data_IF_764950987320
#
_entry.id   IF_764950987320
#
_cell.length_a   1.000
_cell.length_b   1.000
_cell.length_c   1.000
_cell.angle_alpha   90.00
_cell.angle_beta   90.00
_cell.angle_gamma   90.00
#
_symmetry.space_group_name_H-M   'P 1'
#
loop_
_entity.id
_entity.type
_entity.pdbx_description
1 polymer ?
#
# COMPACT_ATOMS: atom_id res chain seq x y z
N UNK A 1 -30.37 -22.94 13.42
CA UNK A 1 -29.58 -24.28 13.56
C UNK A 1 -28.29 -24.41 13.73
N UNK A 2 -27.46 -24.21 14.69
CA UNK A 2 -26.09 -23.79 14.50
C UNK A 2 -25.75 -25.02 13.33
N UNK A 3 -24.28 -24.25 12.08
CA UNK A 3 -24.10 -25.15 10.80
C UNK A 3 -23.13 -26.05 11.17
N UNK A 4 -23.68 -27.28 11.96
CA UNK A 4 -23.24 -28.40 12.13
C UNK A 4 -22.46 -29.18 11.01
N UNK A 5 -22.68 -29.09 10.05
CA UNK A 5 -22.04 -29.39 8.64
C UNK A 5 -20.99 -28.37 7.97
N UNK A 6 -20.58 -27.04 8.57
CA UNK A 6 -19.82 -26.30 8.38
C UNK A 6 -18.42 -26.43 8.78
N UNK A 7 -17.43 -27.51 8.24
CA UNK A 7 -16.34 -27.81 8.72
C UNK A 7 -15.38 -26.81 8.50
N UNK A 8 -15.33 -25.29 9.55
CA UNK A 8 -14.28 -24.58 9.18
C UNK A 8 -12.92 -25.17 9.92
N UNK A 9 -12.51 -25.97 10.07
CA UNK A 9 -10.89 -25.55 10.38
C UNK A 9 -10.78 -26.42 8.97
N UNK A 10 -11.13 -27.20 8.16
CA UNK A 10 -10.69 -27.77 7.01
C UNK A 10 -10.42 -26.40 6.04
N UNK A 11 -12.10 -25.76 6.32
CA UNK A 11 -12.02 -24.65 5.23
C UNK A 11 -10.69 -23.93 5.74
N UNK A 12 -10.36 -23.26 6.66
CA UNK A 12 -9.78 -22.00 7.14
C UNK A 12 -8.39 -22.79 6.46
N UNK A 13 -8.02 -23.65 6.87
CA UNK A 13 -7.08 -24.67 6.10
C UNK A 13 -6.34 -24.81 4.83
N UNK A 14 -7.56 -24.84 4.38
CA UNK A 14 -7.55 -24.83 2.83
C UNK A 14 -7.14 -23.24 2.19
N UNK A 15 -7.62 -22.60 2.99
CA UNK A 15 -7.69 -21.32 2.34
C UNK A 15 -6.25 -20.64 2.38
N UNK A 16 -5.57 -20.93 4.13
CA UNK A 16 -4.09 -20.39 4.24
C UNK A 16 -3.34 -21.23 3.12
N UNK A 17 -3.92 -22.48 2.54
CA UNK A 17 -2.90 -23.82 1.81
C UNK A 17 -2.54 -22.36 0.02
N UNK A 18 -4.40 -21.73 -0.08
CA UNK A 18 -4.04 -21.39 -1.14
C UNK A 18 -3.40 -19.78 -1.07
N UNK A 19 -3.67 -19.40 -0.08
CA UNK A 19 -2.95 -18.09 0.14
C UNK A 19 -1.37 -18.17 -0.10
N UNK A 20 -0.85 -18.87 -0.03
CA UNK A 20 0.89 -19.18 -0.38
C UNK A 20 1.07 -18.98 -2.01
N UNK A 21 0.39 -19.27 -2.67
CA UNK A 21 0.86 -19.01 -3.68
C UNK A 21 0.22 -17.92 -4.42
N UNK A 22 -0.44 -16.84 -3.05
CA UNK A 22 -0.87 -15.51 -3.83
C UNK A 22 0.10 -14.57 -3.05
N UNK A 23 0.91 -14.94 -1.95
CA UNK A 23 1.21 -13.79 -1.38
C UNK A 23 2.29 -13.10 -2.22
N UNK A 24 2.80 -11.84 -1.95
CA UNK A 24 3.54 -11.14 -3.03
C UNK A 24 5.25 -11.83 -2.87
N UNK A 25 5.59 -12.37 -4.10
CA UNK A 25 7.22 -12.83 -4.06
C UNK A 25 8.70 -11.97 -3.30
N UNK A 26 7.87 -10.65 -3.77
CA UNK A 26 9.08 -9.20 -2.82
C UNK A 26 8.93 -9.50 -1.39
N UNK A 27 8.30 -10.15 -0.77
CA UNK A 27 7.81 -10.27 0.85
C UNK A 27 8.89 -11.26 1.33
N UNK A 28 9.09 -11.01 2.39
CA UNK A 28 10.37 -11.73 3.39
C UNK A 28 9.28 -13.21 4.26
N UNK A 29 10.54 -14.18 4.21
CA UNK A 29 9.23 -15.15 4.77
C UNK A 29 8.27 -14.80 5.83
N UNK A 30 9.00 -14.21 6.81
CA UNK A 30 8.34 -13.47 7.96
C UNK A 30 7.32 -12.47 7.31
N UNK A 31 6.81 -11.95 6.54
CA UNK A 31 5.92 -11.32 5.33
C UNK A 31 4.86 -11.92 5.22
N UNK A 32 5.54 -13.08 4.78
CA UNK A 32 5.10 -13.80 4.43
C UNK A 32 4.05 -15.26 4.79
N UNK A 33 4.32 -15.40 6.27
CA UNK A 33 3.96 -16.31 6.90
C UNK A 33 2.91 -15.50 7.88
N UNK A 34 2.98 -14.16 8.37
CA UNK A 34 2.49 -13.17 8.30
C UNK A 34 0.94 -13.02 7.65
N UNK A 35 0.75 -12.73 6.50
CA UNK A 35 0.16 -12.52 5.37
C UNK A 35 -1.02 -14.22 5.79
N UNK A 36 -0.03 -15.68 5.49
CA UNK A 36 -1.27 -16.59 5.61
C UNK A 36 -1.69 -16.52 6.79
N UNK A 37 -1.14 -16.55 8.25
CA UNK A 37 -1.38 -16.61 9.41
C UNK A 37 -2.88 -16.23 9.98
N UNK A 38 -2.55 -15.11 9.64
CA UNK A 38 -3.80 -13.59 9.42
C UNK A 38 -5.11 -13.85 8.93
N UNK A 39 -4.81 -14.34 7.73
CA UNK A 39 -6.22 -15.55 6.85
C UNK A 39 -6.30 -16.27 7.65
N UNK A 40 -5.66 -16.82 7.91
CA UNK A 40 -5.93 -18.74 8.38
C UNK A 40 -6.60 -17.93 10.03
N UNK A 41 -5.94 -17.61 10.64
CA UNK A 41 -6.64 -17.47 12.43
C UNK A 41 -7.78 -16.39 11.98
N UNK A 42 -7.78 -15.63 10.99
CA UNK A 42 -9.51 -14.80 10.97
C UNK A 42 -10.29 -15.66 10.24
N UNK A 43 -9.99 -16.62 9.47
CA UNK A 43 -10.71 -17.34 8.86
C UNK A 43 -11.55 -18.76 9.65
N UNK A 44 -10.29 -19.02 10.33
CA UNK A 44 -10.74 -20.02 11.83
C UNK A 44 -11.83 -19.63 13.03
N UNK A 45 -11.46 -18.19 13.34
CA UNK A 45 -12.10 -17.54 14.27
C UNK A 45 -13.53 -16.75 13.89
N UNK A 46 -13.64 -16.10 12.55
CA UNK A 46 -15.23 -15.83 12.01
C UNK A 46 -16.02 -17.88 11.89
N UNK A 47 -15.36 -18.63 10.92
CA UNK A 47 -16.30 -19.61 10.83
C UNK A 47 -16.52 -20.32 12.12
N UNK A 48 -15.65 -20.54 13.25
CA UNK A 48 -16.17 -21.11 14.68
C UNK A 48 -17.00 -20.43 15.13
N UNK A 49 -17.33 -18.75 15.04
CA UNK A 49 -18.36 -18.12 15.55
C UNK A 49 -19.70 -17.98 14.79
N UNK A 50 -19.45 -18.39 13.91
CA UNK A 50 -20.47 -18.50 12.55
C UNK A 50 -21.17 -20.23 13.29
N UNK A 51 -20.33 -21.07 13.58
CA UNK A 51 -20.09 -22.63 13.56
C UNK A 51 -21.22 -22.53 14.71
N UNK A 52 -20.73 -21.84 16.00
CA UNK A 52 -20.60 -22.21 17.36
C UNK A 52 -21.89 -21.18 18.27
N UNK A 53 -22.04 -20.09 17.56
CA UNK A 53 -23.05 -19.03 18.39
C UNK A 53 -24.55 -19.32 17.78
N UNK A 54 -25.22 -19.92 19.03
CA UNK A 54 -26.59 -20.41 18.79
C UNK A 54 -27.64 -19.23 18.55
N UNK A 55 -27.37 -18.40 18.78
CA UNK A 55 -28.57 -16.83 18.41
C UNK A 55 -27.53 -16.23 16.36
N UNK A 56 -26.07 -17.14 16.04
CA UNK A 56 -26.61 -16.75 14.49
C UNK A 56 -27.18 -17.72 14.06
N UNK A 57 -28.22 -17.41 13.30
CA UNK A 57 -29.23 -18.43 12.24
C UNK A 57 -28.54 -18.26 11.07
N UNK A 58 -27.61 -18.49 10.91
CA UNK A 58 -26.85 -18.48 9.41
C UNK A 58 -26.93 -19.97 8.90
N UNK A 59 -27.15 -20.10 8.04
CA UNK A 59 -27.08 -21.45 6.81
C UNK A 59 -25.78 -21.92 6.79
N UNK A 60 -25.32 -22.86 6.22
CA UNK A 60 -24.07 -23.58 5.77
C UNK A 60 -23.51 -22.32 4.95
N UNK A 61 -23.84 -22.25 3.98
CA UNK A 61 -23.86 -21.25 2.60
C UNK A 61 -23.40 -19.48 3.17
N UNK A 62 -24.44 -19.47 3.91
CA UNK A 62 -24.28 -17.91 4.53
C UNK A 62 -22.87 -18.24 5.40
N UNK A 63 -22.31 -19.14 6.20
CA UNK A 63 -21.33 -19.15 7.23
C UNK A 63 -20.13 -19.50 6.60
N UNK A 64 -19.87 -19.76 5.24
CA UNK A 64 -19.07 -20.47 4.02
C UNK A 64 -18.96 -19.16 3.69
N UNK A 65 -19.81 -18.12 3.23
CA UNK A 65 -19.53 -17.06 2.56
C UNK A 65 -18.64 -16.13 3.22
N UNK A 66 -18.99 -15.73 4.51
CA UNK A 66 -18.83 -14.96 5.49
C UNK A 66 -17.56 -14.99 5.54
N UNK A 67 -17.18 -16.01 6.31
CA UNK A 67 -15.72 -16.54 6.45
C UNK A 67 -14.85 -16.39 4.94
N UNK A 68 -15.36 -16.89 4.09
CA UNK A 68 -14.53 -16.19 2.60
C UNK A 68 -14.82 -14.80 2.37
N UNK A 69 -15.47 -13.97 2.81
CA UNK A 69 -15.08 -12.39 2.68
C UNK A 69 -14.11 -12.24 3.65
N UNK A 70 -14.17 -12.51 4.77
CA UNK A 70 -13.11 -12.09 6.07
C UNK A 70 -11.80 -13.02 5.57
N UNK A 71 -11.49 -13.59 5.24
CA UNK A 71 -10.55 -14.11 4.79
C UNK A 71 -9.68 -13.64 3.55
N UNK A 72 -10.43 -13.19 2.52
CA UNK A 72 -10.06 -12.16 1.27
C UNK A 72 -9.40 -11.21 1.75
N UNK A 73 -10.72 -10.44 2.58
CA UNK A 73 -9.99 -8.78 2.84
C UNK A 73 -9.03 -8.72 3.99
N UNK A 74 -9.06 -9.93 5.07
CA UNK A 74 -7.57 -10.09 5.20
C UNK A 74 -6.34 -10.38 5.10
N UNK A 75 -6.62 -11.23 3.79
CA UNK A 75 -5.23 -11.45 3.04
C UNK A 75 -4.88 -10.13 2.58
N UNK A 76 -5.62 -9.29 1.71
CA UNK A 76 -5.30 -8.03 1.06
C UNK A 76 -4.90 -6.53 1.98
N UNK A 77 -5.81 -7.06 3.06
CA UNK A 77 -5.13 -6.03 4.07
C UNK A 77 -4.01 -6.27 4.89
N UNK A 78 -3.56 -7.39 5.32
CA UNK A 78 -1.93 -7.77 5.48
C UNK A 78 -1.33 -7.24 4.21
N UNK A 79 -1.92 -7.51 3.33
CA UNK A 79 -0.85 -7.32 2.05
C UNK A 79 -0.24 -5.81 1.80
N UNK A 80 -1.45 -4.47 2.06
CA UNK A 80 -1.50 -3.32 2.10
C UNK A 80 -0.80 -2.81 3.03
N UNK A 81 -0.80 -3.28 4.92
CA UNK A 81 -0.20 -3.28 6.05
C UNK A 81 1.16 -2.87 5.62
N UNK A 82 1.25 -4.19 5.25
CA UNK A 82 3.05 -4.49 4.69
C UNK A 82 3.35 -3.62 4.31
N UNK A 83 2.96 -3.42 2.87
CA UNK A 83 3.06 -2.26 2.14
C UNK A 83 3.52 -1.13 2.15
N UNK A 84 2.38 -0.46 2.98
CA UNK A 84 2.22 0.66 3.74
C UNK A 84 3.57 1.15 4.29
N UNK A 85 4.68 0.04 5.16
CA UNK A 85 5.52 0.38 6.23
C UNK A 85 4.89 0.94 7.24
N UNK A 86 3.37 0.92 7.74
CA UNK A 86 3.22 0.50 9.54
C UNK A 86 4.67 -0.50 10.37
N UNK A 87 4.65 -0.05 11.18
CA UNK A 87 5.49 -1.07 12.17
C UNK A 87 4.62 -2.01 12.27
N UNK A 88 5.92 -3.51 12.23
CA UNK A 88 5.02 -4.70 12.68
C UNK A 88 4.14 -4.84 13.85
N UNK A 89 5.00 -3.96 15.30
CA UNK A 89 4.08 -4.40 16.38
C UNK A 89 2.62 -3.83 16.28
N UNK A 90 2.16 -2.89 15.30
CA UNK A 90 1.00 -2.57 15.13
C UNK A 90 -0.05 -3.12 14.19
N UNK A 91 0.98 -4.07 13.26
CA UNK A 91 -0.31 -5.01 12.28
C UNK A 91 -1.39 -5.76 12.80
N UNK A 92 -1.17 -6.10 13.90
CA UNK A 92 -2.47 -6.90 14.87
C UNK A 92 -3.27 -6.56 15.21
N UNK A 93 -2.89 -5.32 15.81
CA UNK A 93 -4.16 -4.00 16.21
C UNK A 93 -5.20 -3.81 15.24
N UNK A 94 -4.05 -2.84 13.88
CA UNK A 94 -4.99 -2.72 12.71
C UNK A 94 -6.01 -4.07 11.82
N UNK A 95 -5.69 -5.01 12.10
CA UNK A 95 -5.69 -6.07 11.54
C UNK A 95 -7.09 -6.82 11.91
N UNK A 96 -6.85 -6.52 13.81
CA UNK A 96 -8.06 -7.35 14.53
C UNK A 96 -9.61 -6.30 14.47
N UNK A 97 -9.02 -4.82 14.18
CA UNK A 97 -10.37 -3.90 14.30
C UNK A 97 -10.86 -3.83 12.60
N UNK A 98 -10.05 -4.27 11.53
CA UNK A 98 -10.76 -4.37 10.69
C UNK A 98 -11.39 -5.79 10.26
N UNK A 99 -11.00 -7.30 10.82
CA UNK A 99 -11.58 -8.26 10.59
C UNK A 99 -12.53 -8.30 11.38
N UNK A 100 -12.67 -7.70 12.98
CA UNK A 100 -14.44 -7.30 13.72
C UNK A 100 -15.01 -6.66 12.68
N UNK A 101 -14.93 -5.15 12.11
CA UNK A 101 -15.73 -4.23 11.04
C UNK A 101 -16.31 -5.40 10.16
N UNK A 102 -15.39 -6.43 9.37
CA UNK A 102 -16.23 -7.55 8.58
C UNK A 102 -16.85 -7.83 8.86
N UNK A 103 -16.45 -8.66 9.71
CA UNK A 103 -17.62 -9.25 10.63
C UNK A 103 -18.87 -9.30 11.27
N UNK A 104 -18.95 -8.26 11.78
CA UNK A 104 -19.86 -7.35 12.43
C UNK A 104 -21.01 -7.02 10.70
N UNK A 105 -20.72 -5.92 9.97
CA UNK A 105 -21.12 -5.90 8.93
C UNK A 105 -21.45 -6.94 7.86
N UNK A 106 -21.03 -8.05 7.68
CA UNK A 106 -21.31 -8.83 6.91
C UNK A 106 -22.68 -9.71 8.17
N UNK A 107 -22.56 -10.07 9.31
CA UNK A 107 -23.54 -10.33 9.96
C UNK A 107 -24.52 -9.78 9.86
N UNK A 108 -24.53 -8.17 9.85
CA UNK A 108 -25.85 -7.79 9.92
C UNK A 108 -26.17 -7.70 8.29
N UNK A 109 -25.68 -7.55 7.32
CA UNK A 109 -26.33 -7.80 5.92
C UNK A 109 -26.64 -8.81 5.23
N UNK A 110 -26.36 -9.60 6.20
CA UNK A 110 -26.89 -11.31 5.73
C UNK A 110 -27.90 -11.29 6.30
N UNK A 111 -28.08 -11.20 7.78
CA UNK A 111 -29.15 -11.15 8.46
C UNK A 111 -30.67 -10.25 7.36
N UNK A 112 -30.25 -9.33 7.18
CA UNK A 112 -30.94 -8.15 6.31
C UNK A 112 -31.47 -8.88 4.92
N UNK A 113 -31.11 -10.20 4.74
CA UNK A 113 -31.52 -10.56 3.49
C UNK A 113 -30.59 -9.71 2.27
N UNK A 114 -30.14 -8.99 2.66
CA UNK A 114 -29.10 -8.27 1.62
C UNK A 114 -29.02 -8.64 -0.11
N UNK A 115 -28.73 -8.13 -1.28
CA UNK A 115 -28.22 -8.51 -2.04
C UNK A 115 -26.77 -8.63 -1.93
N UNK A 116 -26.13 -9.83 -2.30
CA UNK A 116 -24.00 -10.22 -2.30
C UNK A 116 -23.93 -8.74 -2.61
N UNK A 117 -24.01 -7.82 -4.14
CA UNK A 117 -23.37 -7.15 -4.74
C UNK A 117 -23.72 -5.94 -3.01
N UNK A 118 -24.69 -5.18 -2.55
CA UNK A 118 -24.58 -4.73 -1.63
C UNK A 118 -23.82 -4.78 -0.39
N UNK A 119 -23.60 -6.53 0.00
CA UNK A 119 -23.09 -6.71 1.05
C UNK A 119 -21.53 -6.09 0.73
N UNK A 120 -21.15 -6.24 -0.35
CA UNK A 120 -19.47 -6.55 -0.03
C UNK A 120 -19.56 -4.65 -1.05
N UNK A 121 -20.38 -3.58 -1.29
CA UNK A 121 -20.25 -2.42 -1.38
C UNK A 121 -20.26 -1.85 0.22
N UNK A 122 -20.92 -2.75 0.83
CA UNK A 122 -21.02 -2.23 2.68
C UNK A 122 -19.68 -2.27 3.30
N UNK A 123 -19.56 -3.69 3.47
CA UNK A 123 -18.18 -4.08 3.25
C UNK A 123 -16.77 -3.73 3.24
N UNK A 124 -16.97 -3.12 2.33
CA UNK A 124 -15.68 -2.36 1.66
C UNK A 124 -15.88 -0.73 1.97
N UNK A 125 -16.93 0.14 1.94
CA UNK A 125 -16.86 0.89 2.82
C UNK A 125 -16.60 1.34 4.41
N UNK A 126 -17.24 0.25 5.08
CA UNK A 126 -16.56 0.09 6.49
C UNK A 126 -15.24 -0.23 6.81
N UNK A 127 -14.67 -1.16 6.03
CA UNK A 127 -13.48 -1.51 6.18
C UNK A 127 -12.35 -0.18 5.54
N UNK A 128 -12.57 0.40 4.62
CA UNK A 128 -12.17 1.55 4.57
C UNK A 128 -12.15 2.75 5.37
N UNK A 129 -13.28 2.79 5.95
CA UNK A 129 -13.13 3.63 7.19
C UNK A 129 -12.66 3.75 8.43
N UNK A 130 -12.85 2.11 8.59
CA UNK A 130 -12.01 1.03 9.68
C UNK A 130 -10.49 0.86 9.39
N UNK A 131 -9.87 0.86 8.67
CA UNK A 131 -8.48 1.21 8.46
C UNK A 131 -7.71 2.24 8.66
N UNK A 132 -8.80 3.66 7.86
CA UNK A 132 -8.34 4.71 8.10
C UNK A 132 -8.41 5.53 9.46
N UNK A 133 -9.15 4.96 10.08
CA UNK A 133 -9.72 5.34 11.41
C UNK A 133 -8.16 4.98 12.28
N UNK A 134 -7.58 3.20 12.12
CA UNK A 134 -6.95 2.78 12.65
C UNK A 134 -5.44 3.33 12.35
N UNK A 135 -5.25 3.74 11.57
CA UNK A 135 -3.63 4.58 11.17
C UNK A 135 -3.88 5.82 11.60
N UNK A 136 -4.92 6.87 11.41
CA UNK A 136 -4.96 8.01 11.98
C UNK A 136 -5.20 8.15 13.82
N UNK A 137 -5.48 6.73 14.76
CA UNK A 137 -5.01 6.69 15.87
C UNK A 137 -3.47 6.15 15.86
N UNK A 138 -2.92 5.63 15.07
CA UNK A 138 -1.37 5.49 15.34
C UNK A 138 -0.57 6.79 15.02
N UNK A 139 -1.04 7.47 13.98
CA UNK A 139 -0.63 8.70 13.80
C UNK A 139 -0.86 9.32 15.27
N UNK A 140 -2.32 9.93 16.03
CA UNK A 140 -2.39 10.44 17.28
C UNK A 140 -1.84 10.33 18.23
N UNK A 141 -1.57 8.86 18.30
CA UNK A 141 -0.36 8.35 19.51
C UNK A 141 1.02 8.51 18.64
N UNK A 142 1.30 9.13 17.65
CA UNK A 142 2.59 9.28 17.61
C UNK A 142 3.50 8.03 17.48
N UNK A 143 3.13 7.18 16.95
CA UNK A 143 3.57 5.87 16.34
C UNK A 143 4.27 5.79 14.82
N UNK A 144 3.05 6.74 14.15
CA UNK A 144 3.79 6.92 12.93
C UNK A 144 3.34 8.22 12.27
N UNK A 145 4.47 8.99 11.00
CA UNK A 145 4.08 10.54 11.10
C UNK A 145 2.85 10.30 10.03
N UNK A 146 3.03 11.72 9.64
CA UNK A 146 1.70 12.45 8.81
C UNK A 146 2.17 11.67 7.11
N UNK A 147 3.12 11.62 6.85
CA UNK A 147 3.31 11.22 5.11
C UNK A 147 3.32 9.30 5.14
N UNK A 148 3.46 9.02 6.38
CA UNK A 148 3.45 7.43 6.67
C UNK A 148 1.90 7.13 6.44
N UNK A 149 1.15 7.45 6.84
CA UNK A 149 -0.59 7.62 7.45
C UNK A 149 -1.03 7.79 5.85
N UNK A 150 -0.89 9.42 5.49
CA UNK A 150 -1.02 9.62 3.73
C UNK A 150 -0.89 8.21 2.82
N UNK A 151 0.35 7.88 2.85
CA UNK A 151 0.84 6.77 2.13
C UNK A 151 0.38 5.72 2.59
N UNK A 152 -0.19 5.10 3.40
CA UNK A 152 -0.89 4.01 3.83
C UNK A 152 -2.18 4.36 3.32
N UNK A 153 -2.90 5.44 3.14
CA UNK A 153 -4.33 5.44 3.05
C UNK A 153 -4.21 5.23 1.52
N UNK A 154 -3.47 5.28 0.82
CA UNK A 154 -3.21 5.13 -0.93
C UNK A 154 -2.72 3.79 -1.49
N UNK A 155 -2.49 3.18 -0.28
CA UNK A 155 -1.69 1.74 -0.48
C UNK A 155 -3.63 0.64 -0.43
N UNK A 156 -4.79 1.12 -0.22
CA UNK A 156 -5.98 0.73 -0.49
C UNK A 156 -6.00 -0.02 -1.85
N UNK A 157 -5.89 -0.75 -2.21
CA UNK A 157 -6.15 -1.58 -3.66
C UNK A 157 -7.83 -1.94 -3.64
N UNK A 158 -8.34 -1.34 -2.65
CA UNK A 158 -9.77 -1.68 -2.16
C UNK A 158 -10.80 -2.08 -3.54
N UNK A 159 -10.89 -0.92 -4.56
CA UNK A 159 -11.56 -1.33 -5.49
C UNK A 159 -11.56 -2.36 -6.30
N UNK A 160 -10.50 -2.92 -6.40
CA UNK A 160 -9.74 -3.87 -7.36
C UNK A 160 -10.46 -5.26 -6.92
N UNK A 161 -10.78 -5.59 -5.41
CA UNK A 161 -11.10 -6.73 -4.77
C UNK A 161 -12.08 -6.70 -4.63
N UNK A 162 -13.24 -5.65 -4.46
CA UNK A 162 -14.41 -5.60 -4.53
C UNK A 162 -15.01 -6.31 -6.11
N UNK A 163 -14.33 -5.79 -6.81
CA UNK A 163 -14.80 -5.96 -8.29
C UNK A 163 -13.96 -7.78 -8.19
N UNK A 164 -12.94 -8.57 -8.37
CA UNK A 164 -12.26 -9.63 -8.16
C UNK A 164 -13.46 -10.46 -7.10
N UNK A 165 -13.96 -9.89 -5.96
CA UNK A 165 -14.90 -11.04 -5.44
C UNK A 165 -16.53 -10.79 -5.77
N UNK A 166 -16.77 -9.88 -6.64
CA UNK A 166 -18.08 -9.88 -7.33
C UNK A 166 -17.87 -10.75 -8.21
N UNK A 167 -16.88 -11.00 -9.33
CA UNK A 167 -16.50 -11.62 -10.54
C UNK A 167 -16.42 -13.47 -9.41
N UNK A 168 -16.12 -13.32 -8.62
CA UNK A 168 -15.77 -14.89 -8.47
C UNK A 168 -17.39 -15.53 -8.08
N UNK A 169 -18.04 -14.38 -6.43
CA UNK A 169 -19.79 -14.67 -6.66
C UNK A 169 -20.42 -14.83 -7.98
N UNK A 170 -20.42 -13.84 -8.95
CA UNK A 170 -20.67 -14.43 -10.41
C UNK A 170 -20.39 -15.62 -11.26
N UNK A 171 -19.13 -16.23 -10.92
CA UNK A 171 -19.08 -18.01 -11.28
C UNK A 171 -19.51 -18.66 -10.41
N UNK A 172 -19.48 -18.54 -9.37
CA UNK A 172 -20.24 -19.15 -8.27
C UNK A 172 -22.08 -19.69 -8.02
N UNK A 173 -22.41 -18.41 -8.76
CA UNK A 173 -24.03 -18.78 -9.04
C UNK A 173 -24.20 -19.55 -10.58
N UNK A 174 -23.57 -18.63 -11.41
CA UNK A 174 -23.07 -19.29 -12.65
C UNK A 174 -23.60 -21.12 -13.19
N UNK A 175 -22.72 -21.78 -12.16
CA UNK A 175 -22.22 -23.29 -11.68
C UNK A 175 -23.55 -23.96 -11.00
N UNK A 176 -24.79 -23.02 -10.32
CA UNK A 176 -25.60 -23.81 -9.91
C UNK A 176 -27.08 -23.70 -10.28
N UNK A 177 -26.71 -22.75 -11.63
CA UNK A 177 -28.01 -22.66 -12.93
C UNK A 177 -28.59 -24.09 -13.95
N UNK A 178 -26.83 -24.44 -13.97
CA UNK A 178 -26.94 -25.59 -15.04
C UNK A 178 -26.92 -27.03 -14.05
N UNK A 179 -28.02 -27.02 -13.24
CA UNK A 179 -28.19 -28.20 -12.66
C UNK A 179 -28.90 -29.63 -13.36
N UNK A 180 -28.68 -29.87 -14.79
CA UNK A 180 -29.21 -30.93 -15.81
C UNK A 180 -28.31 -31.52 -16.78
N UNK A 181 -26.70 -31.86 -16.78
CA UNK A 181 -26.46 -33.25 -17.54
C UNK A 181 -25.58 -34.27 -16.77
N UNK A 182 -25.79 -35.43 -16.66
CA UNK A 182 -25.01 -36.66 -16.05
C UNK A 182 -23.81 -36.65 -16.47
N UNK A 183 -22.99 -37.26 -15.25
CA UNK A 183 -21.67 -37.49 -16.04
C UNK A 183 -20.96 -38.49 -16.72
N UNK A 184 -20.83 -38.17 -17.55
CA UNK A 184 -19.95 -39.35 -18.93
C UNK A 184 -17.90 -39.26 -18.59
N UNK A 185 -17.90 -40.49 -18.20
CA UNK A 185 -16.48 -40.60 -18.27
C UNK A 185 -15.87 -41.38 -19.13
N UNK A 186 -14.85 -40.85 -19.78
CA UNK A 186 -14.06 -41.45 -20.84
C UNK A 186 -12.54 -40.93 -20.93
N UNK A 187 -11.63 -41.38 -20.50
CA UNK A 187 -10.04 -41.26 -20.91
C UNK A 187 -9.72 -41.43 -22.57
N UNK A 188 -8.94 -40.67 -23.01
CA UNK A 188 -8.58 -41.25 -24.02
C UNK A 188 -7.43 -40.01 -24.70
N UNK A 189 -6.24 -40.45 -25.24
CA UNK A 189 -5.00 -39.47 -26.05
C UNK A 189 -5.49 -38.26 -27.13
N UNK A 190 -4.72 -37.26 -26.51
CA UNK A 190 -4.31 -36.50 -27.43
C UNK A 190 -4.24 -36.77 -28.72
N UNK A 191 -4.21 -35.19 -29.32
CA UNK A 191 -3.67 -34.20 -30.78
C UNK A 191 -3.24 -33.25 -30.09
N UNK A 192 -2.13 -32.93 -30.18
CA UNK A 192 -1.74 -31.16 -30.47
C UNK A 192 -2.59 -30.31 -31.46
N UNK A 193 -2.09 -29.05 -31.49
CA UNK A 193 -2.88 -27.71 -32.22
C UNK A 193 -4.51 -27.71 -31.92
N UNK A 194 -4.60 -26.82 -31.20
CA UNK A 194 -4.85 -25.39 -31.40
C UNK A 194 -4.43 -24.37 -30.16
N UNK A 195 -3.89 -23.94 -31.00
CA UNK A 195 -3.42 -22.76 -30.13
C UNK A 195 -4.72 -21.39 -30.03
N UNK A 196 -5.05 -21.65 -28.79
CA UNK A 196 -6.22 -20.77 -27.97
C UNK A 196 -5.28 -19.28 -28.04
N UNK A 197 -5.58 -18.34 -28.73
CA UNK A 197 -5.73 -17.01 -28.44
C UNK A 197 -6.12 -16.68 -27.36
N UNK A 198 -5.20 -16.78 -26.15
CA UNK A 198 -5.34 -15.56 -25.11
C UNK A 198 -5.17 -14.09 -26.05
N UNK A 199 -6.52 -13.89 -25.67
CA UNK A 199 -6.30 -12.13 -26.50
C UNK A 199 -5.96 -11.34 -25.33
N UNK A 200 -4.17 -11.36 -25.76
CA UNK A 200 -3.77 -10.07 -24.85
C UNK A 200 -3.97 -9.20 -25.27
N UNK A 201 -4.25 -8.51 -24.25
CA UNK A 201 -4.56 -6.87 -24.39
C UNK A 201 -3.28 -6.18 -24.29
N UNK A 202 -2.88 -5.45 -25.58
CA UNK A 202 -1.55 -5.42 -25.12
C UNK A 202 -0.95 -4.36 -23.96
N UNK A 203 -0.29 -5.10 -22.93
CA UNK A 203 0.44 -4.33 -22.02
C UNK A 203 0.26 -3.15 -22.99
N UNK A 204 0.08 -1.73 -22.09
CA UNK A 204 0.33 -0.83 -22.53
C UNK A 204 1.84 -0.48 -21.70
N UNK A 205 2.72 -0.31 -22.84
CA UNK A 205 3.98 -0.71 -22.34
C UNK A 205 4.70 0.12 -21.24
N UNK A 206 5.20 -1.06 -20.03
CA UNK A 206 5.28 -0.38 -18.79
C UNK A 206 5.90 0.96 -18.97
N UNK A 207 6.99 1.17 -19.81
CA UNK A 207 7.70 1.84 -19.93
C UNK A 207 7.43 3.50 -20.49
N UNK A 208 6.23 2.96 -21.88
CA UNK A 208 5.19 4.56 -22.35
C UNK A 208 4.55 5.09 -21.48
N UNK A 209 4.18 4.54 -20.57
CA UNK A 209 3.21 4.87 -19.51
C UNK A 209 3.75 5.69 -18.64
N UNK A 210 5.07 4.99 -18.04
CA UNK A 210 6.28 5.87 -17.49
C UNK A 210 6.68 7.34 -18.04
N UNK A 211 7.11 7.23 -18.66
CA UNK A 211 7.15 8.36 -20.18
C UNK A 211 6.29 9.20 -20.26
N UNK A 212 5.17 8.83 -20.23
CA UNK A 212 3.99 9.77 -20.89
C UNK A 212 3.63 10.29 -19.24
N UNK A 213 3.81 9.49 -18.30
CA UNK A 213 3.54 9.91 -16.54
C UNK A 213 4.60 11.58 -16.56
N UNK A 214 5.95 11.20 -16.66
CA UNK A 214 6.89 11.91 -16.98
C UNK A 214 6.65 13.13 -17.38
N UNK A 215 6.47 12.93 -18.54
CA UNK A 215 5.67 14.27 -19.74
C UNK A 215 4.81 15.18 -18.88
N UNK A 216 3.75 14.17 -18.15
CA UNK A 216 2.95 15.08 -17.25
C UNK A 216 3.14 16.16 -15.75
N UNK A 217 4.58 16.19 -15.71
CA UNK A 217 5.15 16.30 -14.47
C UNK A 217 5.68 17.48 -15.56
N UNK A 218 6.78 17.01 -16.15
CA UNK A 218 7.14 18.57 -16.83
C UNK A 218 6.66 19.31 -17.74
N UNK A 219 5.46 19.15 -17.81
CA UNK A 219 5.15 20.38 -18.32
C UNK A 219 4.21 21.38 -17.64
N UNK A 220 4.68 20.61 -16.21
CA UNK A 220 4.13 21.72 -14.99
C UNK A 220 5.63 22.10 -14.38
N UNK A 221 6.29 21.91 -14.92
CA UNK A 221 7.72 22.26 -14.38
C UNK A 221 8.25 23.23 -15.17
N UNK A 222 9.53 23.80 -14.75
CA UNK A 222 10.08 25.16 -15.52
C UNK A 222 10.57 24.51 -16.30
N UNK A 223 10.68 24.95 -17.54
CA UNK A 223 11.48 24.54 -19.16
C UNK A 223 13.27 24.45 -18.87
N UNK A 224 14.15 25.16 -18.60
CA UNK A 224 15.08 24.94 -18.48
C UNK A 224 15.73 23.64 -17.76
N UNK A 225 14.61 23.32 -16.32
CA UNK A 225 15.32 22.47 -15.66
C UNK A 225 14.65 20.82 -16.33
N UNK A 226 13.61 21.19 -17.18
CA UNK A 226 12.88 20.26 -18.00
C UNK A 226 14.10 19.56 -18.26
N UNK A 227 14.99 21.05 -19.86
CA UNK A 227 15.61 20.55 -20.22
C UNK A 227 16.85 19.89 -19.99
N UNK A 228 17.36 20.34 -19.05
CA UNK A 228 18.58 19.51 -18.18
C UNK A 228 18.50 18.10 -17.34
N UNK A 229 16.98 17.87 -17.29
CA UNK A 229 16.69 16.39 -17.06
C UNK A 229 16.71 15.42 -18.37
N UNK A 230 15.84 16.13 -18.91
CA UNK A 230 15.79 15.52 -20.20
C UNK A 230 17.16 14.94 -21.01
N UNK A 231 18.20 15.67 -20.67
CA UNK A 231 19.57 15.51 -21.25
C UNK A 231 20.73 14.36 -20.56
N UNK A 232 19.58 14.43 -19.65
CA UNK A 232 20.24 12.38 -18.69
C UNK A 232 19.47 11.19 -19.02
N UNK A 233 18.88 11.34 -19.96
CA UNK A 233 17.87 10.23 -20.55
C UNK A 233 18.29 9.70 -22.07
N UNK A 234 18.14 8.98 -21.94
CA UNK A 234 18.85 7.86 -23.46
C UNK A 234 17.49 8.93 -24.47
N UNK A 235 18.40 9.14 -25.84
CA UNK A 235 17.60 9.90 -26.88
C UNK A 235 16.27 9.42 -27.40
N UNK A 236 16.19 8.57 -27.57
CA UNK A 236 15.04 7.66 -28.09
C UNK A 236 13.77 8.09 -26.60
N UNK A 237 13.84 7.75 -25.91
CA UNK A 237 13.34 7.66 -24.34
C UNK A 237 12.80 9.61 -23.99
N UNK A 238 14.12 10.49 -24.26
CA UNK A 238 13.74 12.23 -23.98
C UNK A 238 12.83 12.46 -25.28
N UNK A 239 13.25 12.13 -26.70
CA UNK A 239 12.19 12.05 -27.74
C UNK A 239 10.63 11.48 -27.41
N UNK A 240 10.62 10.52 -26.64
CA UNK A 240 8.92 10.28 -26.23
C UNK A 240 8.50 10.66 -25.59
N UNK A 241 9.35 11.53 -24.63
CA UNK A 241 8.87 12.21 -23.65
C UNK A 241 8.40 13.75 -23.96
N UNK A 242 9.19 14.22 -25.03
CA UNK A 242 9.01 15.37 -25.98
C UNK A 242 7.69 15.32 -26.82
N UNK A 243 7.69 14.17 -27.12
CA UNK A 243 5.96 14.15 -28.12
C UNK A 243 4.83 13.78 -27.35
N UNK A 244 5.35 13.47 -25.82
CA UNK A 244 4.18 13.36 -25.11
C UNK A 244 3.69 14.69 -24.60
N UNK A 245 4.84 15.26 -24.17
CA UNK A 245 4.63 16.74 -23.39
C UNK A 245 3.82 17.57 -24.52
N UNK A 246 3.20 17.60 -25.94
CA UNK A 246 2.71 17.79 -27.02
C UNK A 246 1.05 17.46 -27.16
N UNK A 247 1.24 16.33 -26.40
CA UNK A 247 -0.56 16.20 -26.12
C UNK A 247 -1.31 16.51 -25.51
N UNK A 248 -2.34 17.24 -25.65
CA UNK A 248 -3.48 18.10 -25.01
C UNK A 248 -4.02 17.22 -24.02
N UNK A 249 -4.34 15.99 -24.74
CA UNK A 249 -5.28 15.02 -23.72
C UNK A 249 -4.40 14.00 -22.65
N UNK A 250 -3.39 13.69 -22.72
CA UNK A 250 -2.72 13.42 -21.95
C UNK A 250 -3.08 12.48 -20.85
N UNK A 251 -3.72 13.91 -20.04
CA UNK A 251 -4.03 13.56 -19.01
C UNK A 251 -5.12 12.14 -18.41
N UNK A 252 -5.81 12.31 -19.22
CA UNK A 252 -7.04 11.51 -19.70
C UNK A 252 -6.72 10.48 -20.12
N UNK A 253 -5.62 10.48 -20.91
CA UNK A 253 -5.41 9.23 -21.64
C UNK A 253 -4.94 8.25 -20.74
N UNK A 254 -3.70 9.06 -19.63
CA UNK A 254 -3.07 8.17 -18.88
C UNK A 254 -4.09 7.43 -17.99
N UNK A 255 -4.99 8.12 -17.25
CA UNK A 255 -5.63 8.52 -16.44
C UNK A 255 -5.07 8.91 -14.88
N UNK A 256 -5.96 9.10 -14.00
CA UNK A 256 -5.02 9.56 -12.82
C UNK A 256 -4.76 8.18 -11.77
N UNK A 257 -5.38 7.36 -11.74
CA UNK A 257 -4.71 6.21 -10.92
C UNK A 257 -3.78 5.81 -11.74
N UNK A 258 -2.85 5.83 -12.94
CA UNK A 258 -1.76 4.98 -13.72
C UNK A 258 -0.76 5.97 -13.39
N UNK A 259 -1.46 7.55 -13.92
CA UNK A 259 -0.33 8.57 -13.53
C UNK A 259 0.24 8.51 -12.14
N UNK A 260 -1.08 8.65 -10.92
CA UNK A 260 -0.10 8.77 -9.54
C UNK A 260 0.61 7.15 -9.28
N UNK A 261 0.25 5.86 -9.69
CA UNK A 261 1.24 4.60 -9.50
C UNK A 261 3.11 5.24 -10.03
N UNK A 262 2.80 5.43 -11.41
CA UNK A 262 3.50 5.60 -12.46
C UNK A 262 4.79 7.14 -11.15
N UNK A 263 4.29 7.75 -10.57
CA UNK A 263 4.48 9.00 -10.01
C UNK A 263 5.17 8.55 -8.14
N UNK A 264 4.28 7.56 -8.15
CA UNK A 264 5.18 6.81 -6.52
C UNK A 264 5.86 5.44 -7.15
N UNK A 265 6.37 4.88 -8.35
CA UNK A 265 7.22 4.10 -8.57
C UNK A 265 8.72 5.31 -8.80
N UNK A 266 8.24 6.02 -9.36
CA UNK A 266 9.51 6.79 -9.47
C UNK A 266 9.93 7.83 -8.58
N UNK A 267 8.91 7.94 -7.30
CA UNK A 267 9.57 8.59 -5.72
C UNK A 267 10.04 7.41 -5.29
N UNK A 268 9.85 5.98 -5.25
CA UNK A 268 10.46 5.00 -4.60
C UNK A 268 11.70 4.87 -4.81
N UNK A 269 12.15 5.03 -6.16
CA UNK A 269 13.46 4.64 -6.97
C UNK A 269 14.29 6.30 -7.16
N UNK A 270 13.84 7.33 -6.69
CA UNK A 270 14.36 8.68 -6.50
C UNK A 270 15.40 8.58 -5.44
N UNK A 271 16.80 8.57 -5.60
CA UNK A 271 17.51 8.82 -4.52
C UNK A 271 17.16 9.83 -3.62
N UNK A 272 16.90 9.41 -2.54
CA UNK A 272 16.52 10.72 -1.07
C UNK A 272 17.61 11.62 -1.33
N UNK A 273 16.88 12.68 -1.16
CA UNK A 273 17.06 14.02 -0.76
C UNK A 273 18.28 14.35 -0.15
N UNK A 274 19.43 13.86 -0.51
CA UNK A 274 20.58 13.97 0.92
C UNK A 274 20.85 15.63 0.60
N UNK A 275 20.93 15.80 2.25
CA UNK A 275 21.46 17.12 2.70
C UNK A 275 22.73 17.33 2.84
N UNK A 276 23.35 17.10 1.44
CA UNK A 276 25.07 17.27 1.16
C UNK A 276 25.35 18.33 0.33
N UNK A 277 24.53 19.36 0.18
CA UNK A 277 24.80 20.30 -0.09
C UNK A 277 24.61 21.25 0.96
N UNK A 278 25.84 22.35 0.73
CA UNK A 278 26.34 22.96 1.87
C UNK A 278 25.74 23.90 2.11
N UNK A 279 24.59 24.59 1.28
CA UNK A 279 23.16 25.34 1.15
C UNK A 279 22.43 25.13 2.41
N UNK A 280 22.41 23.50 1.97
CA UNK A 280 21.38 22.88 2.93
C UNK A 280 21.47 22.97 4.32
N UNK A 281 22.45 22.42 4.27
CA UNK A 281 23.45 22.60 6.09
C UNK A 281 23.23 23.60 6.96
N UNK A 282 23.81 24.81 6.19
CA UNK A 282 23.30 25.85 6.78
C UNK A 282 22.18 26.65 6.78
N UNK A 283 21.07 26.07 5.94
CA UNK A 283 19.42 26.35 6.30
C UNK A 283 19.24 25.42 7.56
N UNK A 284 19.75 24.36 7.89
CA UNK A 284 19.25 23.93 8.69
C UNK A 284 19.81 23.83 9.73
N UNK A 285 20.96 24.82 10.12
CA UNK A 285 21.63 25.20 11.14
C UNK A 285 20.89 26.43 11.85
N UNK A 286 20.84 27.29 10.44
CA UNK A 286 19.89 28.60 10.91
C UNK A 286 18.67 28.02 11.19
N UNK A 287 18.17 27.34 11.16
CA UNK A 287 16.53 27.08 11.57
C UNK A 287 16.44 26.56 12.71
N UNK A 288 17.84 25.58 13.45
CA UNK A 288 17.79 25.56 14.79
C UNK A 288 18.25 26.36 15.42
N UNK A 289 18.98 27.29 15.45
CA UNK A 289 19.49 28.45 16.38
C UNK A 289 18.64 30.00 16.05
N UNK A 290 17.50 29.59 15.37
CA UNK A 290 16.56 30.74 15.09
C UNK A 290 15.49 30.41 16.58
N UNK A 291 15.81 28.72 17.17
CA UNK A 291 15.08 28.57 18.22
C UNK A 291 15.13 29.24 19.96
N UNK A 292 16.50 29.94 19.56
CA UNK A 292 17.54 30.60 20.35
C UNK A 292 17.88 31.38 20.84
N UNK A 293 18.03 32.54 22.04
CA UNK A 293 18.58 33.99 22.10
C UNK A 293 20.50 33.88 21.76
N UNK A 294 21.17 34.34 21.63
CA UNK A 294 22.50 34.40 21.22
C UNK A 294 23.22 33.42 22.64
N UNK A 295 22.72 34.24 23.88
CA UNK A 295 23.17 33.77 25.19
C UNK A 295 23.11 32.04 25.07
N UNK A 296 21.81 32.05 24.64
CA UNK A 296 21.24 30.06 25.07
C UNK A 296 22.19 29.75 24.26
N UNK A 297 22.18 30.03 23.13
CA UNK A 297 23.32 29.27 22.21
C UNK A 297 24.30 29.35 22.44
N UNK A 298 24.83 30.29 22.79
CA UNK A 298 26.79 30.13 23.33
C UNK A 298 26.49 28.77 24.54
N UNK A 299 25.48 28.55 25.44
CA UNK A 299 25.10 27.74 26.97
C UNK A 299 25.27 26.58 25.79
N UNK A 300 25.00 26.29 25.25
CA UNK A 300 24.46 24.88 24.44
C UNK A 300 25.55 24.65 23.67
N UNK A 301 25.91 25.39 23.04
CA UNK A 301 27.59 25.08 22.05
C UNK A 301 28.50 25.48 23.25
N UNK A 302 28.70 25.67 24.52
CA UNK A 302 29.80 25.70 25.20
C UNK A 302 30.59 24.14 25.50
N UNK A 303 29.58 23.21 25.20
CA UNK A 303 30.47 21.40 25.45
C UNK A 303 30.98 21.43 24.07
N UNK A 304 30.38 22.16 23.01
CA UNK A 304 30.66 21.35 22.10
C UNK A 304 32.00 21.61 21.27
N UNK A 305 33.34 20.81 20.32
CA UNK A 305 34.23 21.02 19.82
C UNK A 305 34.39 22.43 18.88
N UNK A 306 35.04 22.95 18.81
CA UNK A 306 35.75 23.91 17.97
C UNK A 306 35.36 24.39 16.66
N UNK A 307 34.92 22.69 16.07
CA UNK A 307 34.86 23.16 14.93
C UNK A 307 33.59 23.29 14.38
N UNK A 308 32.57 22.21 15.84
CA UNK A 308 31.06 22.67 15.53
C UNK A 308 30.48 23.89 15.82
N UNK A 309 31.49 24.65 16.81
CA UNK A 309 31.05 26.15 17.22
C UNK A 309 31.44 27.03 15.95
N UNK A 310 32.27 27.10 15.23
CA UNK A 310 32.76 27.05 14.09
C UNK A 310 31.74 27.15 12.85
N UNK A 311 31.07 25.79 12.64
CA UNK A 311 30.06 25.60 11.83
C UNK A 311 28.96 26.10 11.78
N UNK A 312 28.37 26.42 13.55
CA UNK A 312 27.27 27.19 13.40
C UNK A 312 27.66 28.82 13.79
N UNK A 313 28.49 29.08 14.00
CA UNK A 313 28.54 31.09 13.73
C UNK A 313 28.84 31.36 12.01
N UNK A 314 29.61 30.41 11.75
CA UNK A 314 29.34 30.54 9.71
C UNK A 314 28.09 30.37 9.05
N UNK A 315 27.36 29.33 9.65
CA UNK A 315 26.01 29.55 9.13
C UNK A 315 25.08 30.31 9.61
N UNK A 316 25.16 30.60 10.61
CA UNK A 316 24.48 32.14 11.46
C UNK A 316 24.60 33.10 10.20
N UNK A 317 26.03 33.44 9.88
CA UNK A 317 26.35 34.50 8.94
C UNK A 317 25.97 34.05 7.21
N UNK A 318 25.68 32.80 6.94
CA UNK A 318 24.93 32.39 5.54
C UNK A 318 26.03 31.76 5.01
N UNK A 319 27.13 31.46 5.69
CA UNK A 319 27.97 30.83 5.61
C UNK A 319 28.59 29.54 5.14
N UNK A 320 29.48 28.46 4.59
CA UNK A 320 29.50 27.02 4.97
C UNK A 320 30.79 26.57 5.66
N UNK A 321 31.07 26.08 6.79
CA UNK A 321 32.72 26.23 7.59
C UNK A 321 33.46 25.07 6.42
N UNK A 322 34.29 25.24 5.84
CA UNK A 322 34.73 24.60 4.57
C UNK A 322 35.61 23.03 4.68
N UNK A 323 36.33 23.40 5.99
CA UNK A 323 37.12 22.87 6.95
C UNK A 323 36.42 21.68 7.32
N UNK A 324 35.05 21.73 7.38
CA UNK A 324 34.04 20.46 7.76
C UNK A 324 33.66 19.70 6.62
N UNK A 325 33.78 18.48 6.22
CA UNK A 325 32.80 17.82 5.08
C UNK A 325 31.40 17.93 4.96
N UNK A 326 30.64 18.14 4.06
CA UNK A 326 29.14 17.88 4.20
C UNK A 326 28.57 17.07 4.71
N UNK A 327 28.90 16.00 4.43
CA UNK A 327 28.40 14.93 5.40
C UNK A 327 28.86 14.82 6.97
N UNK A 328 30.00 15.50 7.20
CA UNK A 328 30.12 15.18 8.84
C UNK A 328 29.33 16.44 9.17
N UNK A 329 29.12 17.65 8.24
CA UNK A 329 28.47 18.48 9.32
C UNK A 329 26.88 18.76 9.23
N UNK A 330 26.33 17.43 8.38
CA UNK A 330 24.84 17.62 8.33
C UNK A 330 24.91 16.14 9.36
N UNK A 331 25.70 15.67 9.72
CA UNK A 331 25.59 14.55 11.08
C UNK A 331 25.26 15.75 12.48
N UNK A 332 26.29 16.08 12.04
CA UNK A 332 26.52 17.83 13.50
C UNK A 332 24.95 18.32 13.77
N UNK A 333 24.53 18.98 12.13
CA UNK A 333 23.25 19.57 12.48
C UNK A 333 22.30 18.74 12.85
N UNK A 334 22.26 17.52 12.60
CA UNK A 334 21.11 16.58 13.01
C UNK A 334 21.33 16.30 14.49
N UNK A 335 22.41 16.28 15.07
CA UNK A 335 22.76 16.00 16.26
C UNK A 335 22.35 17.29 17.19
N UNK A 336 23.19 18.61 16.48
CA UNK A 336 22.35 19.60 17.58
C UNK A 336 20.73 19.97 17.19
N UNK A 337 20.10 19.25 16.50
CA UNK A 337 18.63 19.31 16.14
C UNK A 337 18.35 18.82 17.55
N UNK A 338 18.53 17.69 17.46
CA UNK A 338 17.76 16.72 18.44
C UNK A 338 18.48 16.26 19.80
N UNK A 339 19.75 17.29 20.19
CA UNK A 339 20.51 17.02 21.63
C UNK A 339 20.55 17.99 22.65
N UNK A 340 19.14 18.85 22.45
CA UNK A 340 18.84 19.75 23.07
C UNK A 340 17.47 20.18 23.74
#
# INVERSE_FOLDING_TARGET
>A
MATKNFDYETFAQNLAAQAKDLVPQDFTDAQKQYVINTLGNFSLLSGKALAEDPNLNFNEDQAITITQIIAEWSFHKSVDIIRSGIPQQYWDGVMQKIAYTIFEIAKQTFSQGLPNDKILELIEHHVKKSYLEAITELKNKGAIDEGLMEFAATQSNMDKMAQEMQAQAAQQQAVQQDGNAQPVPVGGNIPANATAETIDFPKVDSKVLKLATVAMLFKKMNQDRVQTILNQFEPEDAESVIKFMKLPDLPERVGAQNALRCLQEIKMNLPKSTDLTPVKVVNKIKHFASKYTSTQLDTILAPERMGVKRLVFNALEGEYYDKMPPKVASIVASHLQNGV
#
